data_IF_975689919434
#
_entry.id   IF_975689919434
#
_cell.length_a   1.000
_cell.length_b   1.000
_cell.length_c   1.000
_cell.angle_alpha   90.00
_cell.angle_beta   90.00
_cell.angle_gamma   90.00
#
_symmetry.space_group_name_H-M   'P 1'
#
loop_
_entity.id
_entity.type
_entity.pdbx_description
1 polymer ?
2 non-polymer ?
3 non-polymer ?
4 non-polymer ?
5 water ?
#
# COMPACT_ATOMS: atom_id res chain seq x y z
N UNK A 4 -9.26 -10.57 13.23
CA UNK A 4 -10.22 -9.75 12.53
C UNK A 4 -9.67 -8.49 11.88
N UNK A 5 -8.37 -8.26 12.03
CA UNK A 5 -7.76 -7.07 11.45
C UNK A 5 -7.88 -7.08 9.93
N UNK A 6 -8.18 -5.92 9.35
CA UNK A 6 -8.08 -5.74 7.91
C UNK A 6 -6.60 -5.54 7.61
N UNK A 7 -6.05 -6.40 6.76
CA UNK A 7 -4.63 -6.32 6.39
C UNK A 7 -4.58 -6.01 4.91
N UNK A 8 -4.22 -4.78 4.56
CA UNK A 8 -4.46 -4.25 3.22
C UNK A 8 -3.13 -4.04 2.52
N UNK A 9 -2.98 -4.58 1.32
CA UNK A 9 -1.84 -4.24 0.47
C UNK A 9 -2.23 -3.01 -0.34
N UNK A 10 -1.42 -1.98 -0.33
CA UNK A 10 -1.71 -0.79 -1.13
C UNK A 10 -0.55 -0.57 -2.08
N UNK A 11 -0.85 -0.50 -3.38
CA UNK A 11 0.21 -0.40 -4.39
C UNK A 11 -0.34 0.27 -5.61
N UNK A 12 0.53 1.01 -6.29
CA UNK A 12 0.26 1.55 -7.61
C UNK A 12 1.05 0.71 -8.62
N UNK A 13 0.42 0.31 -9.71
CA UNK A 13 1.00 -0.67 -10.61
C UNK A 13 0.93 -0.15 -12.03
N UNK A 14 2.00 -0.39 -12.80
CA UNK A 14 1.96 -0.24 -14.25
C UNK A 14 2.08 -1.66 -14.79
N UNK A 15 1.00 -2.17 -15.38
CA UNK A 15 0.84 -3.61 -15.58
C UNK A 15 1.07 -4.32 -14.26
N UNK A 16 2.08 -5.18 -14.21
CA UNK A 16 2.44 -5.94 -13.03
C UNK A 16 3.57 -5.32 -12.23
N UNK A 17 4.09 -4.18 -12.64
CA UNK A 17 5.25 -3.57 -11.99
C UNK A 17 4.83 -2.53 -10.96
N UNK A 18 5.45 -2.56 -9.80
CA UNK A 18 5.15 -1.59 -8.74
C UNK A 18 5.77 -0.27 -9.12
N UNK A 19 4.98 0.82 -9.02
CA UNK A 19 5.42 2.19 -9.27
C UNK A 19 5.87 2.81 -7.96
N UNK A 20 7.02 3.49 -7.98
CA UNK A 20 7.36 4.34 -6.86
C UNK A 20 6.55 5.62 -6.95
N UNK A 21 5.65 5.85 -5.99
CA UNK A 21 4.76 7.00 -6.00
C UNK A 21 5.34 8.13 -5.16
N UNK A 22 5.08 9.37 -5.60
CA UNK A 22 5.56 10.52 -4.85
C UNK A 22 4.83 10.66 -3.53
N UNK A 23 3.52 10.47 -3.52
CA UNK A 23 2.74 10.53 -2.30
C UNK A 23 3.16 9.36 -1.41
N UNK A 24 3.28 9.62 -0.10
CA UNK A 24 3.69 8.54 0.80
C UNK A 24 2.79 7.32 0.67
N UNK A 25 1.46 7.53 0.65
CA UNK A 25 0.49 6.45 0.41
C UNK A 25 0.29 6.23 -1.09
N UNK A 26 0.60 5.05 -1.62
CA UNK A 26 0.64 4.86 -3.09
C UNK A 26 -0.72 4.56 -3.69
N UNK A 27 -1.59 5.57 -3.73
CA UNK A 27 -2.88 5.40 -4.36
C UNK A 27 -3.29 6.70 -5.03
N UNK A 28 -4.21 6.56 -5.96
CA UNK A 28 -4.95 7.71 -6.46
C UNK A 28 -6.42 7.38 -6.23
N UNK A 29 -7.04 8.07 -5.27
CA UNK A 29 -8.42 7.79 -4.93
C UNK A 29 -9.35 8.55 -5.86
N UNK A 30 -10.36 7.91 -6.43
CA UNK A 30 -11.38 8.67 -7.19
C UNK A 30 -12.13 9.61 -6.27
N UNK A 31 -12.75 10.62 -6.89
CA UNK A 31 -13.46 11.65 -6.13
C UNK A 31 -14.52 11.07 -5.22
N UNK A 32 -15.21 10.04 -5.68
CA UNK A 32 -16.28 9.43 -4.90
C UNK A 32 -15.81 8.52 -3.78
N UNK A 33 -14.48 8.32 -3.62
CA UNK A 33 -13.94 7.64 -2.45
C UNK A 33 -13.01 8.51 -1.64
N UNK A 34 -12.87 9.79 -1.98
CA UNK A 34 -11.87 10.61 -1.29
C UNK A 34 -12.20 10.75 0.19
N UNK A 35 -13.49 10.68 0.55
CA UNK A 35 -13.94 10.62 1.95
C UNK A 35 -13.17 9.56 2.73
N UNK A 36 -12.86 8.42 2.10
CA UNK A 36 -12.22 7.34 2.83
C UNK A 36 -10.79 7.69 3.25
N UNK A 37 -10.16 8.66 2.59
CA UNK A 37 -8.84 9.08 3.06
C UNK A 37 -8.86 9.49 4.53
N UNK A 38 -9.95 10.18 4.96
CA UNK A 38 -10.04 10.63 6.35
C UNK A 38 -10.02 9.45 7.30
N UNK A 39 -10.67 8.35 6.91
CA UNK A 39 -10.68 7.16 7.75
C UNK A 39 -9.28 6.58 7.96
N UNK A 40 -8.41 6.71 6.96
CA UNK A 40 -7.17 5.96 7.03
C UNK A 40 -6.07 6.60 7.89
N UNK A 41 -6.27 7.81 8.42
CA UNK A 41 -5.15 8.59 8.96
C UNK A 41 -4.62 8.06 10.29
N UNK A 42 -5.38 7.26 11.04
CA UNK A 42 -4.88 6.63 12.25
C UNK A 42 -4.41 5.20 12.04
N UNK A 43 -4.38 4.71 10.79
CA UNK A 43 -4.04 3.29 10.69
C UNK A 43 -2.54 3.14 10.53
N UNK A 44 -2.04 2.13 11.23
CA UNK A 44 -0.62 1.83 11.09
C UNK A 44 -0.27 1.55 9.63
N UNK A 45 0.92 1.98 9.25
CA UNK A 45 1.50 1.57 7.98
C UNK A 45 2.69 0.68 8.25
N UNK A 46 2.87 -0.31 7.38
CA UNK A 46 4.01 -1.22 7.40
C UNK A 46 4.70 -1.13 6.05
N UNK A 47 6.02 -0.94 6.06
CA UNK A 47 6.79 -0.86 4.82
C UNK A 47 8.20 -1.42 5.01
N UNK A 48 8.87 -1.76 3.90
CA UNK A 48 10.25 -2.21 3.97
C UNK A 48 11.22 -1.05 4.08
N UNK A 49 12.48 -1.41 4.33
CA UNK A 49 13.51 -0.41 4.59
C UNK A 49 13.71 0.52 3.40
N UNK A 50 13.76 -0.04 2.19
CA UNK A 50 14.02 0.80 1.02
C UNK A 50 12.88 1.77 0.74
N UNK A 51 11.64 1.35 1.00
CA UNK A 51 10.53 2.27 0.85
C UNK A 51 10.60 3.40 1.86
N UNK A 52 10.95 3.08 3.12
CA UNK A 52 11.10 4.12 4.13
C UNK A 52 12.20 5.12 3.76
N UNK A 53 13.34 4.62 3.28
CA UNK A 53 14.43 5.51 2.90
C UNK A 53 14.03 6.43 1.76
N UNK A 54 13.23 5.92 0.81
CA UNK A 54 12.77 6.76 -0.29
C UNK A 54 11.85 7.87 0.19
N UNK A 55 11.15 7.67 1.32
CA UNK A 55 10.31 8.73 1.87
C UNK A 55 11.12 9.68 2.75
N UNK A 56 12.11 9.15 3.48
CA UNK A 56 13.02 9.96 4.28
C UNK A 56 12.46 10.48 5.59
N UNK A 57 11.25 10.05 5.98
CA UNK A 57 10.51 10.60 7.11
C UNK A 57 9.25 9.77 7.32
N UNK A 58 8.79 9.56 8.55
CA UNK A 58 7.53 8.83 8.76
C UNK A 58 6.30 9.62 8.32
N UNK A 59 5.27 8.88 7.97
CA UNK A 59 3.96 9.49 7.75
C UNK A 59 3.40 9.96 9.08
N UNK A 60 2.92 11.21 9.16
CA UNK A 60 2.53 11.77 10.46
C UNK A 60 1.19 11.27 10.99
N UNK A 61 1.09 11.23 12.32
CA UNK A 61 -0.16 10.97 13.01
C UNK A 61 -0.55 9.52 13.13
N UNK A 62 0.35 8.60 12.81
CA UNK A 62 0.01 7.18 12.79
C UNK A 62 1.27 6.36 12.99
N UNK A 63 1.10 5.17 13.56
CA UNK A 63 2.22 4.27 13.76
C UNK A 63 2.86 3.93 12.42
N UNK A 64 4.16 4.12 12.29
CA UNK A 64 4.90 3.65 11.14
C UNK A 64 5.75 2.49 11.61
N UNK A 65 5.61 1.35 10.93
CA UNK A 65 6.37 0.15 11.21
C UNK A 65 7.21 -0.14 9.99
N UNK A 66 8.54 -0.21 10.17
CA UNK A 66 9.45 -0.49 9.06
C UNK A 66 10.09 -1.85 9.30
N UNK A 67 10.06 -2.70 8.28
CA UNK A 67 10.70 -4.02 8.37
C UNK A 67 12.10 -3.93 7.80
N UNK A 68 13.09 -4.30 8.61
CA UNK A 68 14.48 -4.15 8.21
C UNK A 68 15.30 -5.23 8.89
N UNK A 69 16.34 -5.68 8.19
CA UNK A 69 17.34 -6.56 8.78
C UNK A 69 18.48 -5.77 9.40
N UNK A 70 18.44 -4.45 9.29
CA UNK A 70 19.47 -3.56 9.78
C UNK A 70 18.94 -2.77 10.96
N UNK A 71 19.82 -2.22 11.79
CA UNK A 71 19.36 -1.41 12.92
C UNK A 71 18.54 -0.22 12.44
N UNK A 72 17.61 0.18 13.30
CA UNK A 72 16.75 1.31 12.98
C UNK A 72 17.50 2.62 12.96
N UNK A 73 17.04 3.52 12.11
CA UNK A 73 17.66 4.81 11.87
C UNK A 73 16.74 5.98 12.21
N UNK A 74 15.61 5.74 12.89
CA UNK A 74 14.69 6.84 13.19
C UNK A 74 13.83 6.45 14.38
N UNK A 75 13.97 7.15 15.50
CA UNK A 75 13.21 6.86 16.72
C UNK A 75 11.72 7.09 16.57
N UNK A 76 11.28 7.78 15.53
CA UNK A 76 9.86 8.01 15.32
C UNK A 76 9.14 6.80 14.72
N UNK A 77 9.90 5.80 14.26
CA UNK A 77 9.45 4.57 13.61
C UNK A 77 9.51 3.44 14.63
N UNK A 78 8.67 2.41 14.46
CA UNK A 78 8.85 1.14 15.13
C UNK A 78 9.49 0.17 14.15
N UNK A 79 10.60 -0.45 14.53
CA UNK A 79 11.38 -1.29 13.64
C UNK A 79 11.07 -2.75 13.93
N UNK A 80 10.87 -3.53 12.87
CA UNK A 80 10.56 -4.95 12.98
C UNK A 80 11.46 -5.76 12.07
N UNK A 81 11.73 -7.00 12.44
CA UNK A 81 12.59 -7.85 11.63
C UNK A 81 11.82 -8.88 10.82
N UNK A 82 10.49 -8.93 10.94
CA UNK A 82 9.71 -9.93 10.23
C UNK A 82 8.29 -9.40 10.06
N UNK A 83 7.53 -10.01 9.15
CA UNK A 83 6.14 -9.59 9.03
C UNK A 83 5.32 -9.95 10.28
N UNK A 84 5.64 -11.06 10.96
CA UNK A 84 4.91 -11.40 12.16
C UNK A 84 5.16 -10.38 13.27
N UNK A 85 6.43 -9.95 13.43
CA UNK A 85 6.71 -8.89 14.40
C UNK A 85 5.99 -7.60 14.02
N UNK A 86 5.97 -7.26 12.72
CA UNK A 86 5.33 -6.04 12.28
C UNK A 86 3.83 -6.06 12.59
N UNK A 87 3.16 -7.20 12.31
CA UNK A 87 1.75 -7.31 12.63
C UNK A 87 1.50 -7.25 14.13
N UNK A 88 2.40 -7.83 14.94
CA UNK A 88 2.22 -7.72 16.38
C UNK A 88 2.25 -6.26 16.83
N UNK A 89 3.17 -5.47 16.27
CA UNK A 89 3.24 -4.06 16.64
C UNK A 89 1.99 -3.30 16.24
N UNK A 90 1.28 -3.75 15.21
CA UNK A 90 0.03 -3.08 14.86
C UNK A 90 -1.07 -3.30 15.90
N UNK A 91 -0.88 -4.25 16.81
CA UNK A 91 -1.78 -4.36 17.95
C UNK A 91 -3.21 -4.63 17.53
N UNK A 92 -4.13 -3.85 18.08
CA UNK A 92 -5.56 -4.03 17.85
C UNK A 92 -6.09 -3.05 16.82
N UNK A 93 -5.23 -2.54 15.94
CA UNK A 93 -5.69 -1.64 14.89
C UNK A 93 -6.77 -2.31 14.06
N UNK A 94 -7.76 -1.52 13.65
CA UNK A 94 -8.80 -2.07 12.79
C UNK A 94 -8.25 -2.50 11.43
N UNK A 95 -7.29 -1.75 10.92
CA UNK A 95 -6.75 -1.94 9.58
C UNK A 95 -5.29 -1.54 9.64
N UNK A 96 -4.43 -2.31 8.98
CA UNK A 96 -3.03 -1.94 8.79
C UNK A 96 -2.79 -1.90 7.29
N UNK A 97 -2.08 -0.86 6.84
CA UNK A 97 -1.72 -0.67 5.45
C UNK A 97 -0.32 -1.22 5.23
N UNK A 98 -0.12 -1.98 4.16
CA UNK A 98 1.19 -2.52 3.81
C UNK A 98 1.60 -1.93 2.47
N UNK A 99 2.81 -1.38 2.41
CA UNK A 99 3.29 -0.87 1.14
C UNK A 99 4.77 -1.07 0.85
N UNK A 100 5.57 -1.55 1.82
CA UNK A 100 6.92 -2.03 1.54
C UNK A 100 7.03 -2.71 0.19
N UNK A 101 8.25 -2.92 -0.28
CA UNK A 101 8.45 -3.33 -1.67
C UNK A 101 7.81 -4.64 -2.09
N UNK A 102 8.03 -5.03 -3.36
CA UNK A 102 7.42 -6.25 -3.89
C UNK A 102 7.64 -7.45 -2.99
N UNK A 103 8.81 -7.53 -2.36
CA UNK A 103 9.05 -8.57 -1.38
C UNK A 103 8.09 -8.47 -0.20
N UNK A 104 7.83 -7.25 0.28
CA UNK A 104 6.91 -7.10 1.40
C UNK A 104 5.50 -7.52 0.99
N UNK A 105 5.08 -7.15 -0.22
CA UNK A 105 3.76 -7.57 -0.71
C UNK A 105 3.68 -9.09 -0.77
N UNK A 106 4.73 -9.72 -1.32
CA UNK A 106 4.73 -11.17 -1.45
C UNK A 106 4.67 -11.85 -0.10
N UNK A 107 5.45 -11.38 0.88
CA UNK A 107 5.46 -12.03 2.18
C UNK A 107 4.15 -11.82 2.93
N UNK A 108 3.44 -10.72 2.67
CA UNK A 108 2.18 -10.45 3.35
C UNK A 108 0.96 -11.05 2.65
N UNK A 109 1.11 -11.60 1.44
CA UNK A 109 -0.07 -11.92 0.64
C UNK A 109 -0.99 -12.91 1.33
N UNK A 110 -0.45 -13.96 1.97
CA UNK A 110 -1.35 -14.96 2.56
C UNK A 110 -2.11 -14.42 3.76
N UNK A 111 -1.50 -13.50 4.52
CA UNK A 111 -2.20 -12.88 5.63
C UNK A 111 -3.10 -11.72 5.21
N UNK A 112 -2.80 -11.08 4.08
CA UNK A 112 -3.60 -9.96 3.63
C UNK A 112 -5.01 -10.40 3.32
N UNK A 113 -5.93 -9.49 3.52
CA UNK A 113 -7.31 -9.76 3.16
C UNK A 113 -7.96 -8.63 2.38
N UNK A 114 -7.21 -7.61 1.97
CA UNK A 114 -7.73 -6.52 1.15
C UNK A 114 -6.57 -6.00 0.32
N UNK A 115 -6.87 -5.50 -0.88
CA UNK A 115 -5.90 -4.74 -1.65
C UNK A 115 -6.53 -3.47 -2.19
N UNK A 116 -5.76 -2.40 -2.19
CA UNK A 116 -6.10 -1.14 -2.86
C UNK A 116 -5.09 -0.99 -3.99
N UNK A 117 -5.52 -1.21 -5.22
CA UNK A 117 -4.58 -1.20 -6.34
C UNK A 117 -4.92 -0.03 -7.26
N UNK A 118 -3.96 0.86 -7.49
CA UNK A 118 -4.14 1.93 -8.46
C UNK A 118 -3.39 1.53 -9.72
N UNK A 119 -4.11 1.19 -10.79
CA UNK A 119 -3.49 0.81 -12.05
C UNK A 119 -3.27 2.07 -12.89
N UNK A 120 -2.01 2.38 -13.19
CA UNK A 120 -1.65 3.55 -13.98
C UNK A 120 -0.78 3.02 -15.09
N UNK A 121 -1.40 2.47 -16.11
CA UNK A 121 -0.64 1.60 -16.99
C UNK A 121 0.21 2.36 -17.99
N UNK A 122 0.10 3.69 -18.05
CA UNK A 122 0.98 4.47 -18.92
C UNK A 122 2.24 4.96 -18.21
N UNK A 123 2.32 4.80 -16.89
CA UNK A 123 3.50 5.15 -16.13
C UNK A 123 4.60 4.11 -16.37
N UNK A 124 5.83 4.51 -16.11
CA UNK A 124 6.93 3.56 -16.11
C UNK A 124 6.96 2.87 -14.75
N UNK A 125 6.84 1.56 -14.76
CA UNK A 125 6.96 0.82 -13.52
C UNK A 125 8.41 0.70 -13.09
N UNK A 126 8.59 0.33 -11.83
CA UNK A 126 9.89 0.14 -11.24
C UNK A 126 10.43 -1.26 -11.51
N UNK A 127 11.47 -1.60 -10.77
CA UNK A 127 12.21 -2.83 -11.00
C UNK A 127 11.65 -4.03 -10.24
N UNK A 128 10.46 -3.92 -9.64
CA UNK A 128 9.87 -5.04 -8.91
C UNK A 128 8.46 -5.29 -9.40
N UNK A 129 8.08 -6.55 -9.38
CA UNK A 129 6.76 -7.00 -9.77
C UNK A 129 5.87 -7.23 -8.55
N UNK A 130 4.61 -6.83 -8.67
CA UNK A 130 3.63 -7.20 -7.65
C UNK A 130 3.47 -8.72 -7.66
N UNK A 131 3.30 -9.36 -6.51
CA UNK A 131 3.24 -10.82 -6.50
C UNK A 131 2.03 -11.35 -7.25
N UNK A 132 2.17 -12.54 -7.79
CA UNK A 132 1.03 -13.26 -8.33
C UNK A 132 0.05 -13.56 -7.20
N UNK A 133 -1.24 -13.43 -7.49
CA UNK A 133 -2.23 -13.86 -6.52
C UNK A 133 -3.25 -14.69 -7.25
N UNK A 134 -4.03 -15.45 -6.49
CA UNK A 134 -4.98 -16.39 -7.08
C UNK A 134 -6.30 -15.69 -7.34
N UNK A 135 -6.74 -15.54 -8.59
CA UNK A 135 -8.01 -14.84 -8.83
C UNK A 135 -9.19 -15.42 -8.06
N UNK A 136 -9.24 -16.74 -7.89
CA UNK A 136 -10.36 -17.35 -7.20
C UNK A 136 -10.44 -16.95 -5.72
N UNK A 137 -9.35 -16.52 -5.14
CA UNK A 137 -9.31 -16.12 -3.73
C UNK A 137 -9.67 -14.66 -3.49
N UNK A 138 -9.73 -13.85 -4.53
CA UNK A 138 -9.88 -12.41 -4.41
C UNK A 138 -11.04 -11.93 -5.26
N UNK A 139 -11.92 -11.14 -4.67
CA UNK A 139 -13.05 -10.54 -5.39
C UNK A 139 -12.73 -9.07 -5.64
N UNK A 140 -12.89 -8.62 -6.87
CA UNK A 140 -12.82 -7.20 -7.16
C UNK A 140 -14.18 -6.60 -6.78
N UNK A 141 -14.20 -5.84 -5.69
CA UNK A 141 -15.46 -5.36 -5.13
C UNK A 141 -15.78 -3.94 -5.59
N UNK A 142 -14.76 -3.17 -5.95
CA UNK A 142 -14.96 -1.80 -6.42
C UNK A 142 -13.90 -1.55 -7.47
N UNK A 143 -14.29 -0.97 -8.62
CA UNK A 143 -13.34 -0.68 -9.70
C UNK A 143 -13.81 0.53 -10.47
N UNK A 144 -12.98 1.57 -10.51
CA UNK A 144 -13.38 2.81 -11.17
C UNK A 144 -12.22 3.35 -12.00
N UNK A 145 -12.50 3.62 -13.27
CA UNK A 145 -11.54 4.17 -14.21
C UNK A 145 -11.80 5.66 -14.41
N UNK A 146 -10.72 6.40 -14.60
CA UNK A 146 -10.82 7.82 -14.92
C UNK A 146 -9.79 8.19 -15.95
N UNK A 147 -10.26 8.85 -17.00
CA UNK A 147 -9.39 9.23 -18.08
C UNK A 147 -8.47 10.38 -17.65
N UNK A 148 -7.39 10.54 -18.41
CA UNK A 148 -6.54 11.71 -18.27
C UNK A 148 -7.33 12.95 -18.67
N UNK A 149 -7.12 14.06 -17.96
CA UNK A 149 -7.77 15.33 -18.30
C UNK A 149 -6.93 16.46 -17.69
N UNK A 150 -7.49 17.67 -17.66
CA UNK A 150 -6.71 18.80 -17.14
C UNK A 150 -6.33 18.58 -15.69
N UNK A 151 -7.15 17.82 -14.95
CA UNK A 151 -6.96 17.63 -13.52
C UNK A 151 -6.31 16.30 -13.19
N UNK A 152 -5.96 15.49 -14.19
CA UNK A 152 -5.45 14.14 -13.96
C UNK A 152 -4.42 13.89 -15.05
N UNK A 153 -3.14 13.97 -14.68
CA UNK A 153 -2.08 13.80 -15.68
C UNK A 153 -2.13 12.41 -16.30
N UNK A 154 -2.53 11.40 -15.53
CA UNK A 154 -2.58 10.03 -16.01
C UNK A 154 -3.99 9.46 -15.90
N UNK A 155 -4.40 8.67 -16.89
CA UNK A 155 -5.57 7.84 -16.64
C UNK A 155 -5.21 6.76 -15.63
N UNK A 156 -6.21 6.30 -14.90
CA UNK A 156 -5.94 5.29 -13.89
C UNK A 156 -7.22 4.53 -13.62
N UNK A 157 -7.08 3.38 -13.00
CA UNK A 157 -8.22 2.62 -12.48
C UNK A 157 -7.90 2.27 -11.04
N UNK A 158 -8.75 2.68 -10.12
CA UNK A 158 -8.63 2.34 -8.70
C UNK A 158 -9.52 1.14 -8.40
N UNK A 159 -8.93 0.09 -7.85
CA UNK A 159 -9.63 -1.16 -7.58
C UNK A 159 -9.47 -1.54 -6.11
N UNK A 160 -10.53 -2.03 -5.49
CA UNK A 160 -10.46 -2.65 -4.18
C UNK A 160 -10.76 -4.12 -4.34
N UNK A 161 -9.81 -4.95 -3.94
CA UNK A 161 -9.96 -6.40 -3.84
C UNK A 161 -10.14 -6.80 -2.38
N UNK A 162 -11.04 -7.76 -2.12
CA UNK A 162 -11.08 -8.39 -0.81
C UNK A 162 -11.17 -9.90 -0.96
N UNK A 163 -10.60 -10.60 0.01
CA UNK A 163 -10.53 -12.04 -0.08
C UNK A 163 -11.94 -12.60 -0.01
N UNK A 164 -12.18 -13.65 -0.77
CA UNK A 164 -13.45 -14.38 -0.77
C UNK A 164 -13.17 -15.85 -0.52
X LIG B 1 11.57 -2.52 0.49
X LIG B 1 10.88 -1.25 0.72
X LIG B 1 12.81 -2.67 1.25
X LIG B 1 11.83 -2.66 -0.94
X LIG B 1 10.68 -3.61 0.92
X LIG C 1 16.61 -5.29 4.36
X LIG C 1 17.09 -5.05 3.00
X LIG C 1 17.51 -4.67 5.33
X LIG C 1 15.29 -4.70 4.52
X LIG C 1 16.55 -6.73 4.60
X LIG D 1 -10.01 2.93 13.66
X LIG E 1 3.79 9.85 -14.28
#
# INVERSE_FOLDING_TARGET
>A
SGGGMIISLIAALAADRVIGMENAMPWHLPADLAWFKRNTLNKPVIMGRKTFESIGRPLPGRLNIVISSQPGTDERVTWAASIEEALAFAGNAEEVMVMGGGRVYKQFLDRANRMYLTHIDAEVGGDTHFPDYEPDEWESVFSEFHDADEANSHSYCFEILERR
>B hetero
1 SO4 S O1 O2 O3 O4
>C hetero
1 SO4 S O1 O2 O3 O4
>D hetero
1 CL CL
>E hetero
1 MG MG
#
